data_IF_571865076347
#
_entry.id   IF_571865076347
#
_cell.length_a   1.000
_cell.length_b   1.000
_cell.length_c   1.000
_cell.angle_alpha   90.00
_cell.angle_beta   90.00
_cell.angle_gamma   90.00
#
_symmetry.space_group_name_H-M   'P 1'
#
loop_
_entity.id
_entity.type
_entity.pdbx_description
1 polymer ?
#
# COMPACT_ATOMS: atom_id res chain seq x y z
N UNK A 1 4.69 11.00 0.27
CA UNK A 1 4.55 9.59 -0.09
C UNK A 1 5.91 9.05 0.62
N UNK A 2 7.36 9.21 0.69
CA UNK A 2 8.55 8.50 1.32
C UNK A 2 7.89 8.42 2.58
N UNK A 3 8.11 9.89 3.25
CA UNK A 3 7.77 9.28 4.70
C UNK A 3 6.63 8.29 4.74
N UNK A 4 5.38 8.20 4.71
CA UNK A 4 4.64 7.57 4.96
C UNK A 4 5.41 6.15 4.76
N UNK A 5 5.59 5.54 3.12
CA UNK A 5 6.13 4.75 3.17
C UNK A 5 7.04 4.21 3.75
N UNK A 6 8.05 5.05 4.66
CA UNK A 6 9.02 4.61 5.69
C UNK A 6 8.63 4.11 7.00
N UNK A 7 7.73 4.95 7.03
CA UNK A 7 7.09 4.65 8.35
C UNK A 7 6.05 3.10 8.66
N UNK A 8 5.11 2.78 7.46
CA UNK A 8 4.31 1.80 7.55
C UNK A 8 5.54 -0.14 7.47
N UNK A 9 6.69 0.52 6.90
CA UNK A 9 7.52 -1.54 8.16
C UNK A 9 7.43 -1.53 9.62
N UNK A 10 7.36 -0.19 10.27
CA UNK A 10 7.15 -0.49 11.37
C UNK A 10 5.76 -1.33 12.19
N UNK A 11 5.23 -1.64 11.86
CA UNK A 11 4.33 -2.52 11.78
C UNK A 11 4.43 -4.02 11.35
N UNK A 12 5.53 -4.38 11.10
CA UNK A 12 5.96 -5.39 11.61
C UNK A 12 6.13 -6.34 13.27
N UNK A 13 6.45 -5.05 13.72
CA UNK A 13 6.75 -5.15 15.49
C UNK A 13 5.59 -5.46 15.74
N UNK A 14 3.96 -5.24 15.27
CA UNK A 14 3.17 -5.42 16.14
C UNK A 14 2.85 -7.22 15.80
N UNK A 15 3.58 -7.86 14.91
CA UNK A 15 3.34 -8.91 14.49
C UNK A 15 3.99 -9.82 16.04
N UNK A 16 4.90 -9.59 16.61
CA UNK A 16 6.39 -9.75 17.67
C UNK A 16 5.74 -9.80 18.92
N UNK A 17 5.13 -8.01 19.11
CA UNK A 17 4.51 -7.57 20.39
C UNK A 17 3.98 -8.63 20.97
N UNK A 18 3.99 -8.78 22.70
CA UNK A 18 3.01 -9.26 23.33
C UNK A 18 1.67 -8.22 24.14
N UNK A 19 2.38 -6.65 23.71
CA UNK A 19 1.77 -6.02 24.12
C UNK A 19 0.73 -5.28 23.25
N UNK A 20 -0.78 -5.60 23.90
CA UNK A 20 -1.78 -4.98 22.88
C UNK A 20 -1.58 -3.56 22.40
N UNK A 21 -1.01 -2.88 23.65
CA UNK A 21 -1.23 -1.03 22.97
C UNK A 21 -0.21 -0.68 22.28
N UNK A 22 0.93 -1.28 22.46
CA UNK A 22 2.10 -1.60 21.50
C UNK A 22 1.30 -1.39 19.77
N UNK A 23 0.49 -2.94 19.65
CA UNK A 23 0.34 -3.14 18.67
C UNK A 23 -0.93 -2.66 17.84
N UNK A 24 -1.67 -1.61 18.73
CA UNK A 24 -2.24 -0.83 18.81
C UNK A 24 -2.02 0.11 17.73
N UNK A 25 -1.28 1.12 18.78
CA UNK A 25 -0.35 2.34 18.39
C UNK A 25 0.22 1.97 16.80
N UNK A 26 1.48 0.69 16.40
CA UNK A 26 1.89 0.62 15.21
C UNK A 26 0.64 0.46 14.29
N UNK A 27 -0.18 -0.35 14.33
CA UNK A 27 -1.24 -0.93 13.74
C UNK A 27 -2.01 0.59 13.07
N UNK A 28 -2.09 1.72 14.27
CA UNK A 28 -3.59 2.95 13.57
C UNK A 28 -2.37 3.89 13.09
N UNK A 29 -0.81 3.63 13.37
CA UNK A 29 0.69 4.52 12.39
C UNK A 29 -0.06 3.97 11.21
N UNK A 30 0.42 2.03 11.23
CA UNK A 30 0.41 1.89 9.75
C UNK A 30 -1.24 2.56 8.75
N UNK A 31 -2.04 2.65 9.74
CA UNK A 31 -3.44 2.75 8.81
C UNK A 31 -3.43 4.62 8.58
N UNK A 32 -2.78 5.51 9.13
CA UNK A 32 -2.79 6.43 9.04
C UNK A 32 -1.73 7.12 7.90
N UNK A 33 -0.74 5.87 8.00
CA UNK A 33 0.33 6.16 6.94
C UNK A 33 -0.43 5.64 5.57
N UNK A 34 -1.22 4.92 5.42
CA UNK A 34 -1.89 4.25 4.46
C UNK A 34 -2.96 5.31 3.70
N UNK A 35 -3.84 6.09 4.43
CA UNK A 35 -4.52 7.28 3.96
C UNK A 35 -3.79 8.39 3.73
N UNK A 36 -2.52 8.55 4.23
CA UNK A 36 -1.67 9.71 4.04
C UNK A 36 -0.92 9.01 2.23
N UNK A 37 -0.61 7.88 1.94
CA UNK A 37 -0.18 7.55 0.93
C UNK A 37 -1.35 7.46 -0.35
N UNK A 38 -2.64 7.18 -0.12
CA UNK A 38 -3.87 7.37 -0.84
C UNK A 38 -3.68 7.83 -1.54
N UNK A 39 -4.19 9.28 -0.58
CA UNK A 39 -3.99 10.66 -1.32
C UNK A 39 -3.04 11.27 -2.49
N UNK A 40 -1.86 11.14 -2.00
CA UNK A 40 -1.06 11.09 -2.96
C UNK A 40 -1.12 9.94 -4.59
N UNK A 41 -1.28 8.65 -3.94
CA UNK A 41 -1.36 8.09 -5.72
C UNK A 41 -2.36 8.82 -6.24
N UNK A 42 -3.87 8.97 -5.77
CA UNK A 42 -4.58 9.51 -6.42
C UNK A 42 -4.35 10.82 -6.96
N UNK A 43 -3.65 11.56 -5.94
CA UNK A 43 -3.42 12.92 -7.03
C UNK A 43 -2.49 13.24 -8.09
N UNK A 44 -1.77 11.58 -8.32
CA UNK A 44 -0.22 11.87 -9.15
C UNK A 44 -0.98 11.20 -10.31
N UNK A 45 -1.73 10.42 -10.35
CA UNK A 45 -3.14 10.61 -11.60
C UNK A 45 -3.28 11.70 -12.18
N UNK A 46 -3.82 12.44 -11.36
CA UNK A 46 -4.35 13.67 -12.25
C UNK A 46 -3.03 14.72 -12.49
N UNK A 47 -2.52 14.84 -11.74
CA UNK A 47 -1.04 15.65 -12.02
C UNK A 47 0.06 15.30 -12.97
N UNK A 48 -0.09 13.77 -13.66
CA UNK A 48 0.72 13.51 -14.58
C UNK A 48 -0.23 13.45 -16.00
N UNK A 49 -1.24 12.83 -15.89
CA UNK A 49 -2.32 12.37 -17.17
C UNK A 49 -3.35 13.66 -17.22
N UNK A 50 -3.37 14.29 -18.60
CA UNK A 50 -4.66 15.30 -19.08
C UNK A 50 -5.79 14.48 -18.60
N UNK A 51 -6.78 15.47 -18.21
CA UNK A 51 -7.83 15.60 -18.06
C UNK A 51 -8.92 14.85 -18.43
N UNK A 52 -9.07 14.07 -19.59
CA UNK A 52 -9.93 13.58 -20.57
C UNK A 52 -9.53 11.93 -20.03
N UNK A 53 -7.93 11.81 -19.82
CA UNK A 53 -7.43 10.39 -19.33
C UNK A 53 -7.77 9.59 -17.66
N UNK A 54 -7.86 10.62 -16.67
CA UNK A 54 -7.48 10.63 -15.47
C UNK A 54 -8.79 10.05 -14.53
N UNK A 55 -10.02 9.72 -15.60
CA UNK A 55 -10.69 8.80 -15.14
C UNK A 55 -10.54 7.22 -15.41
N UNK A 56 -10.51 7.13 -16.53
CA UNK A 56 -9.60 5.81 -16.68
C UNK A 56 -8.54 5.44 -16.38
N UNK A 57 -7.77 6.12 -16.24
CA UNK A 57 -6.45 5.73 -15.19
C UNK A 57 -6.87 5.43 -13.66
N UNK A 58 -7.12 5.96 -13.08
CA UNK A 58 -7.96 5.91 -11.76
C UNK A 58 -8.90 4.81 -11.78
N UNK A 59 -9.70 4.06 -13.05
CA UNK A 59 -10.62 3.57 -12.81
C UNK A 59 -9.70 1.99 -13.35
N UNK A 60 -8.71 1.93 -13.95
CA UNK A 60 -7.67 0.62 -13.86
C UNK A 60 -6.86 0.75 -12.55
N UNK A 61 -6.06 1.71 -11.88
CA UNK A 61 -5.60 1.16 -10.75
C UNK A 61 -6.53 0.87 -9.62
N UNK A 62 -7.82 1.20 -9.59
CA UNK A 62 -9.10 1.14 -8.71
C UNK A 62 -9.19 -0.73 -8.92
N UNK A 63 -9.30 -1.30 -10.78
CA UNK A 63 -9.62 -2.70 -11.12
C UNK A 63 -8.42 -3.46 -9.94
N UNK A 64 -7.12 -3.21 -10.51
CA UNK A 64 -6.17 -4.13 -10.12
C UNK A 64 -5.76 -3.51 -8.45
N UNK A 65 -6.44 -2.92 -7.61
CA UNK A 65 -6.60 -2.43 -6.44
C UNK A 65 -7.43 -3.53 -5.68
N UNK A 66 -8.39 -3.43 -6.50
CA UNK A 66 -9.45 -4.82 -5.87
C UNK A 66 -9.22 -6.02 -6.45
N UNK A 67 -8.68 -6.70 -7.45
CA UNK A 67 -7.71 -7.91 -7.75
C UNK A 67 -6.89 -7.92 -6.45
N UNK A 68 -6.30 -7.28 -6.42
CA UNK A 68 -4.89 -7.36 -5.48
C UNK A 68 -5.66 -7.46 -3.84
N UNK A 69 -6.54 -6.65 -3.27
CA UNK A 69 -7.72 -6.92 -2.25
C UNK A 69 -7.96 -8.35 -2.31
N UNK A 70 -8.86 -9.16 -3.14
CA UNK A 70 -9.39 -10.26 -3.38
C UNK A 70 -7.68 -11.47 -3.10
N UNK A 71 -6.91 -11.70 -3.58
CA UNK A 71 -5.63 -12.21 -3.59
C UNK A 71 -4.58 -11.99 -2.38
N UNK A 72 -4.75 -10.35 -1.45
CA UNK A 72 -4.76 -10.59 -0.04
C UNK A 72 -5.12 -11.42 1.22
N UNK A 73 -6.95 -11.53 0.83
CA UNK A 73 -7.61 -11.81 1.63
C UNK A 73 -7.57 -13.70 1.28
N UNK A 74 -7.54 -14.04 0.48
CA UNK A 74 -7.19 -15.35 -0.08
C UNK A 74 -5.93 -15.74 0.56
N UNK A 75 -4.79 -15.07 0.42
CA UNK A 75 -3.56 -14.99 0.91
C UNK A 75 -3.91 -15.26 2.63
N UNK A 76 -4.39 -14.28 3.09
CA UNK A 76 -4.56 -14.63 4.39
C UNK A 76 -5.18 -15.74 4.94
N UNK A 77 -6.25 -16.50 4.76
CA UNK A 77 -7.40 -16.83 4.94
C UNK A 77 -6.27 -18.61 4.79
N UNK A 78 -5.54 -18.41 3.61
CA UNK A 78 -4.28 -19.77 3.59
C UNK A 78 -3.44 -19.77 4.76
N UNK A 79 -2.98 -18.71 5.07
CA UNK A 79 -1.34 -18.69 5.95
C UNK A 79 -2.63 -19.40 7.40
N UNK A 80 -3.59 -18.62 7.65
CA UNK A 80 -4.28 -18.72 8.97
C UNK A 80 -4.96 -20.35 8.84
N UNK A 81 -5.62 -20.48 8.11
CA UNK A 81 -5.79 -22.12 7.85
C UNK A 81 -4.88 -23.16 8.20
N UNK A 82 -3.48 -23.25 7.92
CA UNK A 82 -2.10 -23.66 8.09
C UNK A 82 -1.83 -23.34 9.28
N UNK A 83 -1.43 -22.08 10.27
CA UNK A 83 -1.82 -21.89 11.52
C UNK A 83 -2.65 -20.39 12.39
N UNK A 84 -3.55 -20.68 12.56
CA UNK A 84 -4.21 -20.34 13.15
C UNK A 84 -3.44 -18.74 13.84
N UNK A 85 -2.66 -18.67 14.47
CA UNK A 85 -1.83 -17.76 15.66
C UNK A 85 -0.95 -17.07 14.63
N UNK A 86 -0.62 -17.59 13.35
CA UNK A 86 0.11 -17.12 12.83
C UNK A 86 0.41 -15.77 11.77
N UNK A 87 0.18 -14.48 12.48
CA UNK A 87 -0.28 -13.30 11.36
C UNK A 87 1.09 -12.53 11.28
N UNK A 88 2.21 -12.96 11.30
CA UNK A 88 3.15 -12.19 11.57
C UNK A 88 3.78 -11.77 9.70
N UNK A 89 3.45 -13.10 8.65
CA UNK A 89 3.39 -13.25 7.33
C UNK A 89 2.48 -11.59 7.02
N UNK A 90 1.35 -11.63 7.66
CA UNK A 90 0.78 -10.02 6.81
C UNK A 90 1.18 -9.18 7.05
N UNK A 91 2.23 -9.20 8.47
CA UNK A 91 2.45 -7.47 8.45
C UNK A 91 3.50 -7.71 7.50
N UNK A 92 3.97 -8.50 7.69
CA UNK A 92 5.45 -8.37 6.63
C UNK A 92 5.23 -7.86 5.14
N UNK A 93 4.10 -8.44 4.33
CA UNK A 93 3.44 -7.86 3.27
C UNK A 93 3.02 -6.78 3.23
N UNK A 94 2.17 -6.50 4.39
CA UNK A 94 1.77 -5.15 4.67
C UNK A 94 2.77 -3.98 4.78
N UNK A 95 3.59 -4.25 5.29
CA UNK A 95 5.29 -3.62 6.09
C UNK A 95 5.72 -3.12 4.88
N UNK A 96 6.05 -3.81 3.37
CA UNK A 96 6.79 -4.17 2.97
C UNK A 96 6.05 -3.63 1.35
N UNK A 97 4.82 -3.67 1.46
CA UNK A 97 4.66 -2.98 0.18
C UNK A 97 4.21 -1.95 -0.78
N UNK A 98 4.18 -1.14 0.21
CA UNK A 98 4.38 0.76 0.16
C UNK A 98 6.02 0.70 -0.37
N UNK A 99 7.06 0.07 0.14
CA UNK A 99 8.23 0.79 -0.45
C UNK A 99 8.26 -0.41 -1.51
N UNK A 100 7.99 -0.87 -1.84
CA UNK A 100 7.97 -1.50 -3.28
C UNK A 100 6.84 -0.83 -4.10
N UNK A 101 5.93 -0.60 -4.01
CA UNK A 101 5.25 0.43 -4.64
C UNK A 101 6.18 1.96 -5.37
N UNK A 102 6.32 2.04 -4.24
CA UNK A 102 7.15 3.33 -4.17
C UNK A 102 8.40 3.73 -5.22
N UNK A 103 9.14 1.89 -4.93
CA UNK A 103 10.12 1.64 -6.00
C UNK A 103 9.46 1.43 -7.53
N UNK A 104 9.09 0.93 -7.81
CA UNK A 104 8.31 1.08 -8.81
C UNK A 104 8.01 2.01 -9.20
N UNK A 105 7.22 3.06 -8.57
CA UNK A 105 6.87 4.48 -9.04
C UNK A 105 8.29 5.09 -9.49
N UNK A 106 9.26 5.19 -8.75
CA UNK A 106 10.35 5.83 -9.04
C UNK A 106 11.68 5.24 -10.33
N UNK A 107 11.08 3.73 -10.56
CA UNK A 107 11.95 3.22 -11.66
C UNK A 107 11.08 3.70 -12.83
N UNK A 108 9.40 3.36 -13.03
CA UNK A 108 8.72 3.95 -13.83
C UNK A 108 8.72 5.44 -14.33
N UNK A 109 8.64 6.20 -13.14
CA UNK A 109 8.58 7.68 -13.48
C UNK A 109 9.37 8.44 -12.35
N UNK A 110 10.68 8.81 -12.49
CA UNK A 110 11.46 9.39 -11.77
C UNK A 110 11.46 10.76 -11.12
N UNK A 111 10.66 11.48 -12.44
CA UNK A 111 10.36 12.94 -12.15
C UNK A 111 9.25 13.58 -12.37
N UNK A 112 8.35 12.65 -12.11
CA UNK A 112 7.20 12.73 -12.15
C UNK A 112 6.46 13.68 -13.57
N UNK A 113 7.05 13.64 -14.29
CA UNK A 113 6.46 14.35 -15.29
C UNK A 113 5.50 13.86 -16.04
N UNK A 114 4.40 15.47 -16.56
CA UNK A 114 3.08 15.07 -17.43
C UNK A 114 3.48 14.14 -18.60
N UNK A 115 2.29 12.93 -18.61
CA UNK A 115 2.16 12.09 -19.55
C UNK A 115 1.83 12.83 -20.94
N UNK A 116 2.80 12.52 -22.04
CA UNK A 116 2.08 13.24 -23.48
C UNK A 116 1.72 12.19 -23.93
N UNK A 117 0.44 12.11 -24.17
CA UNK A 117 -0.91 11.33 -24.81
C UNK A 117 -1.22 12.42 -25.93
N UNK A 118 -1.04 12.05 -27.46
CA UNK A 118 -1.41 12.63 -28.56
C UNK A 118 -2.62 12.69 -28.79
#
# INVERSE_FOLDING_TARGET
MLIFACLVPLVIIAGLTQSAWTAVLLIGLAAACHQAWSANIFTLASDMFPRKAVGSVVGIAGCAGGLGGMAVAEFAGRVLNTNPNYYLPMFIVAGLAYLSALMVIQILVPKLEPAKLD
#
